data_IF_932698235609
#
_entry.id   IF_932698235609
#
_cell.length_a   1.000
_cell.length_b   1.000
_cell.length_c   1.000
_cell.angle_alpha   90.00
_cell.angle_beta   90.00
_cell.angle_gamma   90.00
#
_symmetry.space_group_name_H-M   'P 1'
#
loop_
_entity.id
_entity.type
_entity.pdbx_description
1 polymer ?
#
# COMPACT_ATOMS: atom_id res chain seq x y z
N UNK A 1 12.36 -11.50 -4.03
CA UNK A 1 11.96 -12.97 -3.83
C UNK A 1 12.26 -12.64 -1.94
N UNK A 2 11.99 -12.45 -0.80
CA UNK A 2 11.89 -12.18 0.43
C UNK A 2 12.50 -13.36 0.96
N UNK A 3 12.83 -14.15 0.72
CA UNK A 3 13.11 -15.29 1.10
C UNK A 3 14.75 -16.39 1.06
N UNK A 4 15.57 -14.67 1.08
CA UNK A 4 17.15 -14.76 1.24
C UNK A 4 17.50 -14.27 2.10
N UNK A 5 16.82 -13.28 3.44
CA UNK A 5 17.28 -12.78 4.56
C UNK A 5 17.41 -13.36 5.53
N UNK A 6 18.49 -13.99 6.36
CA UNK A 6 18.77 -15.06 7.38
C UNK A 6 18.38 -14.31 8.46
N UNK A 7 17.35 -13.79 8.76
CA UNK A 7 17.06 -12.88 9.79
C UNK A 7 16.32 -14.24 10.73
N UNK A 8 16.40 -14.30 11.78
CA UNK A 8 15.37 -15.22 12.78
C UNK A 8 14.02 -14.30 13.19
N UNK A 9 13.15 -13.97 12.63
CA UNK A 9 11.92 -13.65 12.84
C UNK A 9 10.92 -14.43 13.93
N UNK A 10 10.53 -13.47 14.59
CA UNK A 10 9.42 -13.84 15.81
C UNK A 10 7.70 -13.93 14.99
N UNK A 11 7.45 -15.18 14.81
CA UNK A 11 6.10 -15.28 14.06
C UNK A 11 4.83 -14.33 14.89
N UNK A 12 5.27 -14.45 16.33
CA UNK A 12 4.25 -13.92 16.85
C UNK A 12 3.99 -12.24 16.68
N UNK A 13 5.49 -11.74 17.19
CA UNK A 13 5.60 -10.33 16.90
C UNK A 13 5.83 -9.64 15.91
N UNK A 14 6.66 -10.54 15.02
CA UNK A 14 6.67 -9.62 13.57
C UNK A 14 5.53 -9.20 12.53
N UNK A 15 5.60 -8.14 12.08
CA UNK A 15 4.70 -7.35 11.19
C UNK A 15 5.35 -7.52 9.71
N UNK A 16 4.55 -8.14 8.99
CA UNK A 16 5.24 -8.65 7.63
C UNK A 16 3.74 -7.37 6.85
N UNK A 17 5.36 -6.22 6.45
CA UNK A 17 4.35 -5.12 5.42
C UNK A 17 4.33 -5.51 3.82
N UNK A 18 3.43 -5.91 3.01
CA UNK A 18 3.56 -5.76 1.57
C UNK A 18 3.07 -4.45 1.04
N UNK A 19 4.14 -4.19 0.29
CA UNK A 19 3.36 -2.58 -0.39
C UNK A 19 3.35 -3.04 -1.75
N UNK A 20 2.26 -2.87 -2.60
CA UNK A 20 1.73 -3.27 -3.87
C UNK A 20 1.74 -2.00 -4.96
N UNK A 21 2.32 -2.54 -5.97
CA UNK A 21 2.30 -1.37 -6.98
C UNK A 21 1.71 -1.12 -8.30
N UNK A 22 -0.18 -1.18 -7.83
CA UNK A 22 -0.57 -1.83 -9.27
C UNK A 22 -0.60 -1.00 -10.34
N UNK A 23 -0.14 0.06 -10.08
CA UNK A 23 -0.42 1.52 -11.39
C UNK A 23 0.83 0.84 -12.32
N UNK A 24 1.58 0.66 -11.88
CA UNK A 24 3.23 0.53 -12.41
C UNK A 24 2.68 -0.93 -13.89
N UNK A 25 2.17 -1.46 -12.98
CA UNK A 25 1.82 -3.28 -13.93
C UNK A 25 0.69 -2.73 -14.83
N UNK A 26 0.17 -2.21 -15.10
CA UNK A 26 -1.21 -1.67 -16.04
C UNK A 26 -0.20 -0.84 -17.44
N UNK A 27 0.52 -0.41 -17.08
CA UNK A 27 1.13 0.88 -17.92
C UNK A 27 2.49 0.34 -18.73
N UNK A 28 3.13 -1.31 -18.14
CA UNK A 28 3.95 -1.59 -18.86
C UNK A 28 4.01 -3.10 -19.62
N UNK A 29 2.69 -3.57 -18.56
CA UNK A 29 2.70 -5.60 -19.52
C UNK A 29 1.38 -5.35 -19.57
N UNK A 30 0.20 -4.56 -19.43
CA UNK A 30 -1.14 -4.80 -19.92
C UNK A 30 -1.51 -5.40 -18.68
N UNK A 31 -3.19 -5.77 -18.93
CA UNK A 31 -3.97 -5.71 -17.12
C UNK A 31 -3.31 -7.60 -16.62
N UNK A 32 -2.71 -7.29 -15.88
CA UNK A 32 -2.16 -8.41 -15.14
C UNK A 32 -3.01 -8.58 -13.62
N UNK A 33 -3.98 -7.88 -13.38
CA UNK A 33 -4.10 -7.25 -11.93
C UNK A 33 -4.96 -8.83 -11.33
N UNK A 34 -5.26 -9.56 -12.02
CA UNK A 34 -6.09 -10.61 -11.50
C UNK A 34 -5.23 -11.72 -11.09
N UNK A 35 -4.06 -11.68 -11.86
CA UNK A 35 -2.36 -12.62 -11.31
C UNK A 35 -2.15 -12.23 -10.47
N UNK A 36 -1.81 -10.79 -10.68
CA UNK A 36 -1.47 -9.80 -9.20
C UNK A 36 -1.21 -10.07 -8.05
N UNK A 37 -3.16 -10.03 -7.69
CA UNK A 37 -3.62 -10.56 -6.61
C UNK A 37 -3.39 -11.89 -5.60
N UNK A 38 -3.63 -12.77 -7.28
CA UNK A 38 -3.50 -14.40 -6.64
C UNK A 38 -1.57 -14.30 -6.38
N UNK A 39 -0.85 -14.14 -6.90
CA UNK A 39 0.43 -14.01 -6.68
C UNK A 39 0.70 -13.32 -5.25
N UNK A 40 0.21 -12.35 -4.72
CA UNK A 40 0.21 -11.48 -3.55
C UNK A 40 -0.21 -12.80 -2.53
N UNK A 41 -1.59 -12.82 -2.39
CA UNK A 41 -2.45 -14.03 -1.49
C UNK A 41 -1.18 -15.50 -1.83
N UNK A 42 -0.46 -15.50 -2.81
CA UNK A 42 -0.11 -17.41 -2.62
C UNK A 42 1.48 -16.67 -1.57
N UNK A 43 2.13 -15.19 -1.70
CA UNK A 43 3.09 -15.24 -0.93
C UNK A 43 3.27 -14.88 0.06
N UNK A 44 1.65 -14.71 0.78
CA UNK A 44 1.33 -14.82 2.20
C UNK A 44 1.48 -16.35 2.86
N UNK A 45 0.35 -17.20 1.86
CA UNK A 45 0.53 -18.48 2.22
C UNK A 45 2.06 -18.89 1.92
N UNK A 46 2.77 -18.87 1.32
CA UNK A 46 4.05 -19.47 1.35
C UNK A 46 4.65 -19.04 2.91
N UNK A 47 4.47 -17.95 3.03
CA UNK A 47 5.33 -16.84 4.36
C UNK A 47 4.75 -17.64 5.53
N UNK A 48 3.19 -17.80 5.90
CA UNK A 48 2.72 -18.54 7.00
C UNK A 48 3.16 -20.25 6.80
N UNK A 49 3.55 -20.53 6.08
CA UNK A 49 4.59 -22.08 5.97
C UNK A 49 5.97 -21.74 6.79
N UNK A 50 5.97 -23.11 7.52
CA UNK A 50 7.25 -23.03 8.36
C UNK A 50 8.41 -22.96 6.49
N UNK A 51 9.65 -22.39 6.94
CA UNK A 51 10.13 -21.96 8.43
C UNK A 51 9.89 -20.52 8.56
N UNK A 52 8.92 -19.71 7.92
CA UNK A 52 8.63 -18.52 8.15
C UNK A 52 7.80 -18.46 9.54
N UNK A 53 6.78 -19.18 9.46
CA UNK A 53 5.36 -19.21 9.91
C UNK A 53 4.86 -17.89 10.41
N UNK A 54 5.07 -17.06 9.18
CA UNK A 54 4.16 -16.05 9.65
C UNK A 54 2.66 -15.55 9.61
N UNK A 55 2.60 -14.59 10.89
CA UNK A 55 1.02 -14.85 11.20
C UNK A 55 0.28 -12.88 11.44
N UNK A 56 1.28 -12.15 11.27
CA UNK A 56 1.05 -11.04 11.43
C UNK A 56 1.28 -10.10 9.88
N UNK A 57 0.38 -10.01 9.33
CA UNK A 57 0.10 -9.25 8.14
C UNK A 57 -0.05 -7.97 8.04
N UNK A 58 0.65 -6.58 7.11
CA UNK A 58 -0.11 -5.55 6.74
C UNK A 58 0.09 -5.35 5.21
N UNK A 59 -0.75 -5.36 4.70
CA UNK A 59 -0.89 -5.03 2.75
C UNK A 59 -1.16 -3.32 2.66
N UNK A 60 -0.40 -2.70 2.30
CA UNK A 60 -0.49 -1.40 1.29
C UNK A 60 -0.24 -1.06 0.16
N UNK A 61 -1.55 -0.64 -0.58
CA UNK A 61 -1.21 -0.46 -2.10
C UNK A 61 -1.56 1.34 -2.69
N UNK A 62 -1.26 1.41 -3.98
CA UNK A 62 -1.10 2.72 -3.99
C UNK A 62 -2.18 2.94 -5.24
N UNK A 63 -3.24 1.88 -5.38
CA UNK A 63 -4.17 1.98 -6.25
C UNK A 63 -4.88 3.03 -6.29
N UNK A 64 -5.92 3.40 -7.01
CA UNK A 64 -7.36 4.90 -6.83
C UNK A 64 -5.80 6.15 -7.15
N UNK A 65 -4.98 6.34 -7.57
CA UNK A 65 -4.04 7.46 -7.63
C UNK A 65 -4.21 8.24 -9.25
N UNK A 66 -5.34 8.68 -9.29
CA UNK A 66 -5.98 9.40 -10.09
C UNK A 66 -6.63 8.40 -11.71
N UNK A 67 -6.90 7.08 -11.57
CA UNK A 67 -7.48 6.38 -12.02
C UNK A 67 -8.25 5.71 -11.05
N UNK A 68 -9.71 5.24 -10.98
CA UNK A 68 -10.47 4.19 -10.64
C UNK A 68 -11.02 3.67 -11.71
N UNK A 69 -10.96 2.45 -11.98
CA UNK A 69 -11.79 1.48 -13.35
C UNK A 69 -12.30 0.20 -12.43
N UNK A 70 -13.23 -0.39 -13.29
CA UNK A 70 -13.48 -1.82 -12.89
C UNK A 70 -12.77 -3.10 -12.46
N UNK A 71 -11.39 -2.96 -12.89
CA UNK A 71 -10.33 -3.76 -12.81
C UNK A 71 -9.52 -3.74 -11.64
N UNK A 72 -9.29 -2.28 -11.42
CA UNK A 72 -8.67 -2.44 -10.48
C UNK A 72 -9.51 -2.58 -8.81
N UNK A 73 -11.04 -2.29 -8.91
CA UNK A 73 -11.54 -2.38 -8.03
C UNK A 73 -12.28 -4.30 -7.83
N UNK A 74 -12.02 -4.80 -8.65
CA UNK A 74 -11.96 -6.35 -8.71
C UNK A 74 -10.88 -6.67 -8.12
N UNK A 75 -9.52 -6.46 -8.66
CA UNK A 75 -8.66 -6.48 -7.28
C UNK A 75 -8.43 -6.48 -6.27
N UNK A 76 -8.79 -5.20 -5.81
CA UNK A 76 -9.08 -4.74 -4.38
C UNK A 76 -10.13 -6.00 -3.59
N UNK A 77 -11.42 -5.85 -4.43
CA UNK A 77 -12.02 -7.19 -4.07
C UNK A 77 -11.52 -8.41 -3.74
N UNK A 78 -10.54 -8.98 -4.91
CA UNK A 78 -10.09 -10.41 -4.67
C UNK A 78 -8.75 -10.52 -3.36
N UNK A 79 -8.47 -9.26 -3.18
CA UNK A 79 -7.47 -8.95 -2.09
C UNK A 79 -8.27 -8.98 -0.62
N UNK A 80 -8.97 -8.05 -0.55
CA UNK A 80 -10.17 -8.00 0.76
C UNK A 80 -11.37 -9.86 1.07
N UNK A 81 -11.10 -10.52 0.01
CA UNK A 81 -12.06 -12.03 0.12
C UNK A 81 -10.90 -12.36 0.87
N UNK A 82 -9.04 -12.53 -0.30
CA UNK A 82 -8.48 -13.07 0.66
C UNK A 82 -7.76 -13.65 1.73
N UNK A 83 -7.91 -11.89 2.69
CA UNK A 83 -7.83 -11.33 3.86
C UNK A 83 -9.08 -12.09 4.52
N UNK A 84 -10.02 -11.92 4.38
CA UNK A 84 -11.04 -12.67 5.04
C UNK A 84 -10.98 -13.81 4.99
N UNK A 85 -10.81 -14.93 3.98
CA UNK A 85 -10.38 -16.30 4.50
C UNK A 85 -8.86 -16.20 5.08
N UNK A 86 -8.06 -15.91 5.23
CA UNK A 86 -6.63 -15.66 6.15
C UNK A 86 -7.18 -15.69 7.55
N UNK A 87 -8.36 -14.49 7.54
CA UNK A 87 -8.49 -14.50 9.17
C UNK A 87 -9.56 -15.59 9.84
N UNK A 88 -10.17 -16.13 9.40
CA UNK A 88 -10.95 -17.00 8.94
C UNK A 88 -10.28 -18.46 9.02
N UNK A 89 -9.26 -18.63 8.90
CA UNK A 89 -8.58 -20.11 8.67
C UNK A 89 -7.88 -20.72 9.75
N UNK A 90 -7.37 -21.85 10.29
CA UNK A 90 -6.71 -22.39 11.52
C UNK A 90 -5.34 -22.99 10.53
N UNK A 91 -3.79 -22.22 11.08
CA UNK A 91 -3.96 -20.70 12.41
C UNK A 91 -4.16 -19.80 11.49
N UNK A 92 -5.42 -19.18 12.03
CA UNK A 92 -5.24 -17.53 11.70
C UNK A 92 -4.09 -16.92 11.93
N UNK A 93 -4.57 -15.61 10.53
CA UNK A 93 -3.64 -14.68 10.27
C UNK A 93 -4.37 -13.42 11.20
N UNK A 94 -3.15 -12.59 11.67
CA UNK A 94 -3.41 -11.31 11.77
C UNK A 94 -3.23 -10.55 10.12
N UNK A 95 -4.47 -9.84 9.47
CA UNK A 95 -4.34 -9.32 8.39
C UNK A 95 -4.60 -7.57 8.87
N UNK A 96 -4.12 -6.79 8.01
CA UNK A 96 -4.58 -5.60 7.52
C UNK A 96 -4.99 -5.30 6.51
N UNK A 97 -5.57 -4.14 6.02
CA UNK A 97 -5.27 -3.54 4.59
C UNK A 97 -5.77 -1.57 4.87
N UNK A 98 -4.62 -1.05 4.34
CA UNK A 98 -4.17 -0.05 4.59
C UNK A 98 -4.87 0.89 2.92
N UNK A 99 -5.52 1.28 2.28
CA UNK A 99 -5.78 1.89 0.87
C UNK A 99 -5.56 2.75 0.96
N UNK A 100 -4.70 3.49 0.03
CA UNK A 100 -4.00 4.73 0.28
C UNK A 100 -4.94 5.42 -0.89
N UNK A 101 -6.32 5.01 -1.67
CA UNK A 101 -6.89 5.45 -2.56
C UNK A 101 -7.56 7.13 -2.02
N UNK A 102 -8.01 6.67 -0.35
CA UNK A 102 -8.42 7.90 0.35
C UNK A 102 -7.50 9.10 0.75
N UNK A 103 -6.11 8.62 0.64
CA UNK A 103 -5.06 9.82 0.68
C UNK A 103 -5.08 10.49 -0.88
N UNK A 104 -5.01 9.54 -2.18
CA UNK A 104 -5.02 9.86 -3.10
C UNK A 104 -6.53 11.17 -3.36
N UNK A 105 -7.59 10.42 -2.79
CA UNK A 105 -8.69 11.37 -3.47
C UNK A 105 -8.73 12.83 -2.76
N UNK A 106 -8.27 12.40 -1.38
CA UNK A 106 -8.20 13.93 -0.93
C UNK A 106 -7.14 14.63 -0.71
N UNK A 107 -6.08 14.61 -1.42
CA UNK A 107 -5.18 15.46 -1.59
C UNK A 107 -4.84 15.66 -3.28
N UNK A 108 -5.59 14.69 -4.27
CA UNK A 108 -5.50 15.06 -5.79
C UNK A 108 -6.60 15.14 -6.20
N UNK A 109 -8.02 14.85 -5.46
CA UNK A 109 -8.96 15.40 -5.64
C UNK A 109 -9.36 16.94 -5.26
N UNK A 110 -10.59 17.54 -5.66
CA UNK A 110 -10.92 18.91 -5.95
C UNK A 110 -11.19 19.45 -3.76
N UNK A 111 -11.27 18.24 -2.95
CA UNK A 111 -11.50 18.18 -1.93
C UNK A 111 -11.57 17.51 -1.08
N UNK A 112 -10.44 17.96 -0.13
CA UNK A 112 -9.93 19.69 0.51
C UNK A 112 -9.09 19.96 -0.60
N UNK A 113 -8.65 18.61 -1.36
CA UNK A 113 -7.26 19.00 -2.18
C UNK A 113 -6.06 19.13 -1.51
N UNK A 114 -4.66 19.51 -2.18
CA UNK A 114 -3.25 19.40 -1.71
C UNK A 114 -3.52 20.52 -1.17
N UNK A 115 -3.60 22.07 -0.71
CA UNK A 115 -3.81 22.87 0.13
C UNK A 115 -4.15 22.66 1.11
N UNK A 116 -4.90 22.14 1.03
CA UNK A 116 -5.80 21.62 2.74
C UNK A 116 -4.98 20.89 3.37
N UNK A 117 -3.70 20.07 2.47
CA UNK A 117 -2.71 18.91 3.57
C UNK A 117 -1.28 20.27 3.71
N UNK A 118 -1.27 21.32 3.42
CA UNK A 118 0.21 21.97 3.39
C UNK A 118 0.62 21.79 2.69
N UNK A 119 0.60 21.24 1.14
CA UNK A 119 0.75 21.32 0.18
C UNK A 119 0.81 22.49 -0.82
N UNK A 120 2.00 23.26 -1.21
CA UNK A 120 2.35 24.65 -2.30
C UNK A 120 2.28 23.64 -3.86
N UNK A 121 2.28 22.63 -3.56
CA UNK A 121 2.33 21.26 -5.43
C UNK A 121 1.64 20.24 -4.88
N UNK A 122 1.20 19.64 -5.32
CA UNK A 122 0.74 18.44 -6.18
C UNK A 122 1.74 17.50 -7.01
N UNK A 123 2.30 17.81 -7.73
CA UNK A 123 3.01 17.44 -8.59
C UNK A 123 4.49 17.45 -7.81
N UNK A 124 5.80 17.05 -8.60
CA UNK A 124 7.06 16.94 -7.74
C UNK A 124 7.73 18.00 -7.75
N UNK A 125 8.70 17.86 -6.34
CA UNK A 125 9.73 19.14 -6.46
C UNK A 125 11.25 18.74 -6.97
N UNK A 126 11.27 17.94 -7.54
CA UNK A 126 12.45 17.51 -8.55
C UNK A 126 12.49 17.01 -10.20
N UNK A 127 10.98 17.65 -10.79
CA UNK A 127 10.95 16.66 -11.99
C UNK A 127 12.45 16.87 -12.90
N UNK A 128 13.31 17.64 -13.00
CA UNK A 128 14.22 17.20 -13.71
C UNK A 128 15.69 17.22 -12.70
N UNK A 129 16.59 18.25 -13.28
CA UNK A 129 17.80 17.75 -13.15
C UNK A 129 18.33 19.29 -11.34
N UNK A 130 17.34 20.25 -11.23
CA UNK A 130 16.77 21.03 -10.57
C UNK A 130 15.77 20.60 -9.17
N UNK A 131 15.86 20.60 -8.28
CA UNK A 131 15.14 20.54 -6.98
C UNK A 131 14.49 21.85 -6.94
N UNK A 132 13.31 21.76 -6.18
CA UNK A 132 12.48 22.98 -5.52
C UNK A 132 13.34 23.84 -4.30
N UNK A 133 13.16 24.57 -3.65
CA UNK A 133 13.45 25.08 -2.42
C UNK A 133 12.96 24.83 -1.09
N UNK A 134 12.06 24.34 -1.42
CA UNK A 134 10.87 24.27 -0.51
C UNK A 134 10.20 22.40 -0.15
N UNK A 135 10.86 21.08 0.05
CA UNK A 135 10.66 20.24 -0.61
C UNK A 135 9.49 19.48 0.46
N UNK A 136 9.33 20.13 1.29
CA UNK A 136 8.33 19.53 2.92
C UNK A 136 7.04 19.72 2.09
N UNK A 137 6.80 21.17 1.11
CA UNK A 137 5.95 21.61 0.75
C UNK A 137 4.67 20.86 -0.32
N UNK A 138 5.87 19.66 -1.05
CA UNK A 138 5.48 19.49 -2.00
C UNK A 138 4.92 17.80 -1.67
N UNK A 139 3.98 17.31 -2.74
CA UNK A 139 3.39 16.08 -2.59
C UNK A 139 4.06 14.67 -3.15
N UNK A 140 5.47 15.30 -3.94
CA UNK A 140 6.28 14.10 -4.72
C UNK A 140 7.53 15.02 -4.48
N UNK A 141 8.45 13.93 -4.69
CA UNK A 141 10.32 13.94 -4.50
C UNK A 141 9.85 13.85 -6.24
N UNK A 142 9.50 13.01 -6.79
CA UNK A 142 9.84 12.79 -8.39
C UNK A 142 8.73 12.05 -8.86
N UNK A 143 8.27 12.11 -9.90
CA UNK A 143 7.11 12.10 -10.83
C UNK A 143 6.92 10.30 -10.13
N UNK A 144 5.28 9.87 -9.76
CA UNK A 144 5.17 9.11 -9.02
C UNK A 144 5.75 8.35 -7.88
N UNK A 145 6.45 9.59 -7.13
CA UNK A 145 6.97 9.37 -5.77
C UNK A 145 6.80 9.98 -4.90
N UNK A 146 6.17 9.76 -3.46
CA UNK A 146 6.01 10.45 -2.69
C UNK A 146 6.84 11.77 -2.00
N UNK A 147 6.88 12.74 -1.61
CA UNK A 147 7.96 13.04 -0.66
C UNK A 147 8.15 12.94 0.44
N UNK A 148 9.20 13.05 1.47
CA UNK A 148 9.24 12.28 2.99
C UNK A 148 7.87 13.24 3.89
N UNK A 149 7.18 14.50 3.28
CA UNK A 149 6.09 14.74 3.97
C UNK A 149 4.72 13.83 3.89
N UNK A 150 4.62 13.07 2.34
CA UNK A 150 3.85 12.03 1.94
C UNK A 150 3.68 11.20 2.92
N UNK A 151 4.87 10.74 2.63
CA UNK A 151 5.46 9.28 3.08
C UNK A 151 4.60 8.91 5.05
N UNK A 152 5.45 11.14 5.62
CA UNK A 152 4.87 10.80 6.84
C UNK A 152 3.21 10.68 7.04
N UNK A 153 2.40 11.12 6.01
CA UNK A 153 0.56 10.99 6.12
C UNK A 153 0.18 9.43 5.44
N UNK A 154 0.96 9.24 4.79
CA UNK A 154 0.65 7.61 4.33
C UNK A 154 0.70 7.13 5.64
N UNK A 155 2.25 6.71 6.27
CA UNK A 155 2.14 5.79 7.76
C UNK A 155 1.20 6.43 8.78
N UNK A 156 1.04 7.52 8.75
CA UNK A 156 0.03 8.13 9.89
C UNK A 156 -1.25 7.52 9.48
N UNK A 157 -1.76 7.64 8.48
CA UNK A 157 -2.98 7.23 7.83
C UNK A 157 -3.11 5.23 8.17
N UNK A 158 -1.59 4.65 7.31
CA UNK A 158 -1.95 3.06 8.02
C UNK A 158 -2.23 2.74 9.66
N UNK A 159 -1.43 3.89 11.02
CA UNK A 159 -1.14 3.93 12.04
C UNK A 159 -3.13 3.99 12.13
N UNK A 160 -3.65 5.10 11.56
CA UNK A 160 -5.19 5.34 12.07
C UNK A 160 -5.82 4.10 11.84
N UNK A 161 -5.51 3.46 10.64
CA UNK A 161 -6.20 2.13 10.25
C UNK A 161 -6.04 1.11 11.32
N UNK A 162 -5.23 0.89 11.69
CA UNK A 162 -4.70 -0.07 12.35
C UNK A 162 -5.07 -0.17 13.75
N UNK A 163 -5.13 1.47 14.06
CA UNK A 163 -6.08 1.54 15.66
C UNK A 163 -7.43 1.93 15.59
N UNK A 164 -7.89 2.11 14.07
CA UNK A 164 -9.77 2.50 14.00
C UNK A 164 -10.57 1.53 13.62
N UNK A 165 -9.72 0.64 12.78
CA UNK A 165 -10.54 -0.15 12.17
C UNK A 165 -10.76 -1.49 12.09
N UNK A 166 -10.54 -1.89 12.67
CA UNK A 166 -11.02 -3.35 13.25
C UNK A 166 -12.00 -4.07 13.51
N UNK A 167 -12.19 -5.28 13.29
CA UNK A 167 -13.21 -5.77 13.13
C UNK A 167 -13.01 -6.52 13.97
N UNK A 168 -14.72 -7.00 14.89
CA UNK A 168 -14.79 -7.54 16.10
C UNK A 168 -15.10 -8.99 15.85
#
# INVERSE_FOLDING_TARGET
MFLKQANRLDPDTTLYTIFFVTGLIQFIDGDHLPEAAHDLLRQMTLLSQPPTNARNFLITDVYGRGVRDAKGEAWLQSIFDGLIAFHAQDPLLNVAFANFATIWDGVLGPDPGYRAFGYVNAGPCRPGPKSCSDPDHYFEWFWGHPSRVTHKIMADYVWEVLNNCMVL
#
